data_IF_465060248906
#
_entry.id   IF_465060248906
#
_cell.length_a   1.000
_cell.length_b   1.000
_cell.length_c   1.000
_cell.angle_alpha   90.00
_cell.angle_beta   90.00
_cell.angle_gamma   90.00
#
_symmetry.space_group_name_H-M   'P 1'
#
loop_
_entity.id
_entity.type
_entity.pdbx_description
1 polymer ?
#
# COMPACT_ATOMS: atom_id res chain seq x y z
N UNK A 1 18.43 13.32 0.98
CA UNK A 1 17.93 13.46 -0.30
C UNK A 1 18.11 14.47 -0.52
N UNK A 2 18.21 15.40 -1.78
CA UNK A 2 18.45 16.78 -1.62
C UNK A 2 17.05 17.67 -1.86
N UNK A 3 16.17 17.29 -2.62
CA UNK A 3 14.86 17.74 -2.57
C UNK A 3 13.90 17.47 -1.38
N UNK A 4 14.21 16.48 -0.49
CA UNK A 4 12.81 16.14 0.72
C UNK A 4 13.17 17.87 1.10
N UNK A 5 11.96 17.94 1.50
CA UNK A 5 11.62 19.30 2.66
C UNK A 5 12.38 19.21 3.96
N UNK A 6 12.59 19.84 4.36
CA UNK A 6 12.83 19.90 6.12
C UNK A 6 12.49 21.20 6.78
N UNK A 7 11.43 20.32 8.11
CA UNK A 7 10.52 21.30 8.84
C UNK A 7 11.47 22.19 9.52
N UNK A 8 13.10 22.30 9.07
CA UNK A 8 13.85 23.36 9.74
C UNK A 8 13.93 24.70 9.07
N UNK A 9 13.86 24.22 7.17
CA UNK A 9 14.16 25.18 6.52
C UNK A 9 12.42 25.55 6.13
N UNK A 10 11.75 24.95 6.47
CA UNK A 10 9.91 25.91 6.79
C UNK A 10 10.10 26.72 7.77
N UNK A 11 10.68 26.16 8.93
CA UNK A 11 10.49 27.47 10.12
C UNK A 11 11.38 28.19 10.16
N UNK A 12 12.64 28.39 9.21
CA UNK A 12 13.43 29.47 9.48
C UNK A 12 13.37 30.39 8.47
N UNK A 13 11.94 30.11 7.50
CA UNK A 13 11.78 31.11 6.00
C UNK A 13 10.55 31.74 7.32
N UNK A 14 10.84 33.15 7.19
CA UNK A 14 9.74 33.84 7.30
C UNK A 14 8.33 33.62 6.10
N UNK A 15 7.22 33.04 7.00
CA UNK A 15 5.98 32.79 6.23
C UNK A 15 5.43 33.07 4.92
N UNK A 16 6.25 32.66 3.67
CA UNK A 16 5.71 33.28 2.68
C UNK A 16 4.26 32.38 2.32
N UNK A 17 3.63 33.22 2.22
CA UNK A 17 2.41 32.45 1.78
C UNK A 17 2.08 32.18 0.43
N UNK A 18 3.15 32.25 -0.63
CA UNK A 18 3.35 31.40 -1.77
C UNK A 18 3.38 29.75 -1.32
N UNK A 19 2.59 29.25 -2.41
CA UNK A 19 2.22 27.38 -1.95
C UNK A 19 3.42 27.05 -2.56
N UNK A 20 4.65 26.84 -2.17
CA UNK A 20 5.94 26.12 -2.62
C UNK A 20 5.36 24.65 -3.58
N UNK A 21 5.36 24.85 -4.78
CA UNK A 21 5.46 23.88 -5.50
C UNK A 21 5.83 22.74 -4.94
N UNK A 22 5.29 21.59 -4.79
CA UNK A 22 5.98 20.45 -4.14
C UNK A 22 5.94 19.70 -4.77
N UNK A 23 7.30 19.05 -5.52
CA UNK A 23 7.69 17.85 -6.39
C UNK A 23 6.82 16.68 -5.96
N UNK A 24 6.13 15.56 -6.85
CA UNK A 24 5.33 14.92 -6.58
C UNK A 24 6.62 13.59 -6.32
N UNK A 25 7.66 13.44 -6.66
CA UNK A 25 9.08 13.04 -5.89
C UNK A 25 10.04 13.72 -5.82
N UNK A 26 10.98 13.32 -4.72
CA UNK A 26 12.27 14.03 -4.41
C UNK A 26 13.15 13.63 -4.83
N UNK A 27 13.32 12.29 -5.52
CA UNK A 27 14.89 12.15 -5.97
C UNK A 27 15.20 12.70 -6.97
N UNK A 28 17.10 12.81 -6.62
CA UNK A 28 17.86 13.98 -7.29
C UNK A 28 19.15 13.15 -7.76
N UNK A 29 19.77 12.94 -8.55
CA UNK A 29 21.07 12.47 -9.20
C UNK A 29 22.15 12.57 -8.43
N UNK A 30 22.33 13.97 -7.59
CA UNK A 30 23.17 13.62 -6.63
C UNK A 30 22.55 12.94 -4.72
N UNK A 31 21.48 12.54 -4.94
CA UNK A 31 21.23 11.38 -3.51
C UNK A 31 22.37 10.28 -3.62
N UNK A 32 22.54 9.77 -2.58
CA UNK A 32 23.29 8.82 -2.14
C UNK A 32 22.81 8.00 -1.12
N UNK A 33 23.63 6.62 -1.09
CA UNK A 33 23.04 5.75 -0.02
C UNK A 33 24.23 5.77 1.34
N UNK A 34 23.58 5.99 2.24
CA UNK A 34 23.98 5.20 3.80
C UNK A 34 23.91 4.32 4.32
N UNK A 35 24.67 2.83 4.75
CA UNK A 35 24.44 2.27 5.30
C UNK A 35 24.76 2.43 6.63
N UNK A 36 23.97 2.07 7.63
CA UNK A 36 23.66 2.58 9.41
C UNK A 36 23.22 1.31 9.86
N UNK A 37 24.02 0.82 11.15
CA UNK A 37 23.99 0.00 11.90
C UNK A 37 24.34 1.07 13.38
N UNK A 38 24.17 0.27 14.70
CA UNK A 38 24.22 0.49 15.84
C UNK A 38 25.87 1.22 15.95
N UNK A 39 26.48 0.85 15.60
CA UNK A 39 28.02 0.78 15.32
C UNK A 39 28.37 2.62 14.68
N UNK A 40 27.87 2.54 13.24
CA UNK A 40 27.85 3.93 13.03
C UNK A 40 27.16 4.21 11.81
N UNK A 41 27.56 4.76 10.58
CA UNK A 41 27.29 5.14 9.55
C UNK A 41 27.89 4.74 8.04
N UNK A 42 28.41 4.26 7.34
CA UNK A 42 28.89 4.20 6.26
C UNK A 42 28.33 4.60 4.74
N UNK A 43 29.23 5.05 3.93
CA UNK A 43 28.55 5.94 2.66
C UNK A 43 28.71 4.69 1.65
N UNK A 44 27.94 4.45 0.81
CA UNK A 44 27.53 3.03 -0.40
C UNK A 44 27.96 4.38 -1.69
N UNK A 45 28.72 3.23 -2.36
CA UNK A 45 29.60 3.93 -3.63
C UNK A 45 29.46 3.55 -5.14
N UNK A 46 29.08 1.94 -5.09
CA UNK A 46 29.11 0.95 -6.15
C UNK A 46 27.65 1.49 -6.87
N UNK A 47 27.78 0.96 -7.51
CA UNK A 47 26.55 0.70 -8.84
C UNK A 47 25.48 -0.38 -8.89
N UNK A 48 25.42 -1.19 -7.72
CA UNK A 48 24.66 -1.95 -7.24
C UNK A 48 23.46 -1.99 -7.25
N UNK A 49 23.49 -0.71 -5.79
CA UNK A 49 21.94 -0.41 -5.14
C UNK A 49 21.93 1.13 -5.85
N UNK A 50 21.05 1.52 -7.37
CA UNK A 50 20.72 2.22 -7.49
C UNK A 50 19.63 3.57 -5.86
N UNK A 51 20.27 5.15 -5.71
CA UNK A 51 19.72 5.66 -5.00
C UNK A 51 18.51 5.91 -5.20
N UNK A 52 17.69 6.10 -6.43
CA UNK A 52 16.28 6.13 -6.41
C UNK A 52 15.70 4.75 -6.76
N UNK A 53 16.14 3.35 -6.40
CA UNK A 53 15.70 2.25 -6.34
C UNK A 53 15.20 2.17 -4.53
N UNK A 54 15.63 2.65 -3.53
CA UNK A 54 16.29 2.27 -2.28
C UNK A 54 15.37 3.35 -1.77
N UNK A 55 15.14 3.36 -0.66
CA UNK A 55 14.18 4.26 0.37
C UNK A 55 14.98 3.97 1.66
N UNK A 56 14.65 5.19 2.57
CA UNK A 56 15.35 4.54 3.96
C UNK A 56 14.34 3.74 4.84
N UNK A 57 15.22 2.80 5.90
CA UNK A 57 14.08 2.08 6.36
C UNK A 57 14.50 0.68 6.14
N UNK A 58 14.90 0.33 4.78
CA UNK A 58 14.82 -1.08 4.69
C UNK A 58 16.51 -1.47 5.34
N UNK A 59 16.38 -2.68 5.52
CA UNK A 59 17.26 -3.62 6.15
C UNK A 59 17.77 -4.35 4.95
N UNK A 60 19.34 -4.34 4.91
CA UNK A 60 19.58 -5.30 3.72
C UNK A 60 21.10 -5.66 4.65
N UNK A 61 21.41 -6.93 3.85
CA UNK A 61 22.93 -7.15 3.94
C UNK A 61 23.33 -7.30 3.32
N UNK A 62 24.66 -6.60 2.95
CA UNK A 62 25.68 -6.08 1.58
C UNK A 62 27.26 -6.72 1.60
N UNK A 63 27.40 -7.25 0.86
CA UNK A 63 28.72 -7.81 0.58
C UNK A 63 29.44 -6.74 -0.11
N UNK A 64 30.90 -6.31 0.14
CA UNK A 64 31.76 -5.61 -0.12
C UNK A 64 32.92 -5.24 -0.02
N UNK A 65 33.66 -4.55 -0.07
CA UNK A 65 34.84 -4.01 0.75
C UNK A 65 35.48 -2.31 1.06
N UNK A 66 35.76 -1.98 2.01
CA UNK A 66 36.05 -0.84 2.13
C UNK A 66 37.09 -0.46 1.34
N UNK A 67 36.29 1.02 0.79
CA UNK A 67 37.60 1.88 0.09
C UNK A 67 39.09 2.67 1.27
N UNK A 68 39.88 2.99 0.39
CA UNK A 68 40.66 3.94 1.48
C UNK A 68 40.46 5.08 2.20
N UNK A 69 38.83 5.81 1.56
CA UNK A 69 38.53 6.58 1.80
C UNK A 69 37.55 6.44 3.17
N UNK A 70 37.02 5.17 3.49
CA UNK A 70 36.11 5.07 4.74
C UNK A 70 34.38 5.20 3.81
N UNK A 71 34.92 5.01 2.56
CA UNK A 71 33.15 4.45 1.78
C UNK A 71 33.40 2.90 1.76
N UNK A 72 32.12 2.35 1.79
CA UNK A 72 32.19 1.10 1.56
C UNK A 72 31.64 1.21 0.16
N UNK A 73 32.42 0.09 -0.91
CA UNK A 73 32.52 0.09 -2.32
C UNK A 73 31.58 -1.76 -2.48
N UNK A 74 30.18 -1.30 -2.33
CA UNK A 74 29.32 -3.18 -2.34
C UNK A 74 30.28 -4.15 -3.76
N UNK A 75 29.58 -4.85 -3.68
CA UNK A 75 30.08 -6.20 -4.55
C UNK A 75 28.58 -7.29 -4.55
N UNK A 76 27.69 -6.97 -3.91
CA UNK A 76 26.57 -8.24 -4.11
C UNK A 76 26.20 -7.70 -2.60
N UNK A 77 24.31 -8.45 -2.66
CA UNK A 77 23.35 -8.33 -1.90
C UNK A 77 23.71 -9.74 -1.32
N UNK A 78 23.56 -10.10 0.27
CA UNK A 78 24.35 -11.39 1.01
C UNK A 78 23.10 -12.13 1.43
N UNK A 79 21.74 -11.35 1.18
CA UNK A 79 20.44 -12.43 1.15
C UNK A 79 19.46 -11.18 1.01
N UNK A 80 18.59 -11.55 -0.22
CA UNK A 80 17.27 -10.86 0.20
C UNK A 80 16.57 -11.79 1.34
N UNK A 81 16.04 -11.69 2.41
CA UNK A 81 15.04 -12.65 3.36
C UNK A 81 13.63 -12.68 2.60
N UNK A 82 13.90 -14.08 2.53
CA UNK A 82 12.59 -15.08 1.84
C UNK A 82 12.54 -16.16 2.52
N UNK A 83 11.15 -16.18 2.84
CA UNK A 83 10.66 -17.46 3.14
C UNK A 83 9.15 -18.27 1.97
N UNK A 84 10.00 -19.63 1.99
CA UNK A 84 8.98 -20.51 1.30
C UNK A 84 7.40 -21.35 1.50
N UNK A 85 6.65 -21.31 0.46
CA UNK A 85 5.56 -22.70 1.02
C UNK A 85 5.40 -22.28 -0.50
N UNK A 86 5.46 -23.80 -1.33
CA UNK A 86 5.12 -24.37 -2.94
C UNK A 86 3.82 -24.81 -2.77
N UNK A 87 2.70 -24.57 -3.47
CA UNK A 87 1.76 -25.26 -3.69
C UNK A 87 1.12 -25.37 -5.35
N UNK A 88 1.24 -26.49 -6.09
CA UNK A 88 0.86 -26.52 -7.62
C UNK A 88 -0.81 -26.90 -8.14
N UNK A 89 -0.57 -26.31 -9.40
CA UNK A 89 -1.63 -27.20 -10.31
C UNK A 89 -3.06 -28.03 -10.15
N UNK A 90 -4.09 -26.89 -10.95
CA UNK A 90 -5.08 -27.83 -11.43
C UNK A 90 -5.71 -26.80 -12.25
N UNK A 91 -5.32 -27.53 -13.65
CA UNK A 91 -5.77 -27.46 -14.97
C UNK A 91 -6.46 -26.15 -15.73
N UNK A 92 -6.08 -25.48 -16.88
CA UNK A 92 -6.57 -25.15 -18.01
C UNK A 92 -7.47 -23.96 -18.41
N UNK A 93 -7.49 -23.67 -19.80
CA UNK A 93 -8.61 -22.46 -20.49
C UNK A 93 -8.51 -23.26 -21.28
N UNK A 94 -10.16 -23.07 -21.92
CA UNK A 94 -9.97 -22.36 -23.00
C UNK A 94 -10.82 -21.27 -23.17
N UNK A 95 -10.50 -20.59 -24.72
CA UNK A 95 -10.90 -18.88 -24.94
C UNK A 95 -12.68 -19.06 -25.67
N UNK A 96 -13.25 -17.79 -25.61
CA UNK A 96 -13.54 -17.50 -26.66
C UNK A 96 -15.29 -17.19 -26.72
N UNK A 97 -15.73 -15.57 -27.26
CA UNK A 97 -16.63 -15.92 -28.14
C UNK A 97 -17.81 -14.60 -27.55
N UNK A 98 -18.13 -13.75 -28.65
CA UNK A 98 -19.51 -12.86 -28.74
C UNK A 98 -18.84 -11.18 -28.19
N UNK A 99 -18.45 -10.32 -28.85
CA UNK A 99 -19.47 -9.53 -30.24
C UNK A 99 -20.47 -8.58 -29.77
N UNK A 100 -20.24 -7.09 -29.76
CA UNK A 100 -21.47 -6.34 -29.19
C UNK A 100 -22.50 -5.22 -30.19
N UNK A 101 -23.26 -4.87 -29.86
CA UNK A 101 -24.01 -3.69 -30.53
C UNK A 101 -24.13 -2.04 -29.13
N UNK A 102 -23.93 -1.42 -30.11
CA UNK A 102 -24.02 0.10 -29.25
C UNK A 102 -25.84 0.03 -28.99
N UNK A 103 -26.34 1.18 -27.79
CA UNK A 103 -27.45 1.71 -28.04
C UNK A 103 -27.01 3.14 -27.22
N UNK A 104 -27.56 4.07 -27.53
CA UNK A 104 -27.93 5.52 -27.50
C UNK A 104 -29.00 5.98 -26.83
N UNK A 105 -28.41 7.73 -25.92
CA UNK A 105 -28.89 7.94 -24.83
C UNK A 105 -30.44 8.70 -25.23
N UNK A 106 -31.40 8.36 -24.68
CA UNK A 106 -32.23 8.69 -23.59
C UNK A 106 -32.27 8.72 -21.64
N UNK A 107 -31.74 8.51 -21.27
CA UNK A 107 -31.00 9.62 -20.49
C UNK A 107 -31.97 9.90 -19.30
N UNK A 108 -32.32 8.99 -18.40
CA UNK A 108 -32.77 8.59 -17.49
C UNK A 108 -32.30 7.26 -16.54
N UNK A 109 -31.49 6.41 -17.01
CA UNK A 109 -30.12 5.54 -16.27
C UNK A 109 -29.07 5.93 -16.00
N UNK A 110 -28.50 7.08 -16.42
CA UNK A 110 -27.26 7.65 -15.90
C UNK A 110 -26.93 8.10 -14.63
N UNK A 111 -28.05 7.45 -13.61
CA UNK A 111 -28.04 7.93 -12.37
C UNK A 111 -27.42 6.09 -11.76
N UNK A 112 -27.79 5.31 -12.51
CA UNK A 112 -28.21 3.72 -11.96
C UNK A 112 -27.06 2.65 -12.85
N UNK A 113 -25.97 3.86 -13.84
CA UNK A 113 -24.73 3.15 -13.99
C UNK A 113 -23.98 2.82 -13.18
N UNK A 114 -23.54 3.51 -12.36
CA UNK A 114 -22.53 3.85 -11.53
C UNK A 114 -22.75 2.66 -10.55
N UNK A 115 -24.07 2.28 -10.09
CA UNK A 115 -24.22 1.38 -9.49
C UNK A 115 -24.38 0.23 -10.18
N UNK A 116 -24.92 -0.32 -11.34
CA UNK A 116 -24.48 -1.49 -11.83
C UNK A 116 -23.00 -1.57 -12.61
N UNK A 117 -22.51 -0.91 -13.11
CA UNK A 117 -20.81 -0.71 -13.12
C UNK A 117 -20.14 -1.05 -11.50
N UNK A 118 -20.62 -1.04 -10.49
CA UNK A 118 -20.06 -1.71 -9.30
C UNK A 118 -20.97 -2.81 -8.77
N UNK A 119 -21.91 -3.10 -9.02
CA UNK A 119 -22.31 -4.85 -9.15
C UNK A 119 -20.93 -5.64 -9.99
N UNK A 120 -20.66 -5.02 -11.37
CA UNK A 120 -19.77 -5.81 -12.24
C UNK A 120 -18.46 -5.54 -12.08
N UNK A 121 -17.79 -4.42 -11.61
CA UNK A 121 -16.40 -4.61 -10.92
C UNK A 121 -16.99 -5.15 -9.35
N UNK A 122 -17.92 -5.22 -8.67
CA UNK A 122 -18.35 -6.19 -7.31
C UNK A 122 -18.43 -7.57 -8.08
N UNK A 123 -18.44 -7.86 -9.18
CA UNK A 123 -18.62 -9.61 -9.38
C UNK A 123 -16.95 -10.06 -9.75
N UNK A 124 -16.05 -8.94 -9.86
CA UNK A 124 -14.55 -9.19 -10.34
C UNK A 124 -13.74 -9.34 -9.20
N UNK A 125 -14.07 -8.67 -8.36
CA UNK A 125 -13.62 -8.49 -6.80
C UNK A 125 -14.27 -9.41 -5.96
N UNK A 126 -15.07 -10.42 -5.94
CA UNK A 126 -15.43 -11.55 -5.34
C UNK A 126 -14.17 -12.22 -5.11
N UNK A 127 -13.46 -12.17 -4.04
CA UNK A 127 -12.76 -12.95 -3.49
C UNK A 127 -13.63 -13.52 -1.85
N UNK A 128 -14.25 -14.70 -3.10
CA UNK A 128 -15.02 -15.61 -1.58
C UNK A 128 -15.55 -15.23 -0.61
N UNK A 129 -16.71 -14.67 -0.90
CA UNK A 129 -17.62 -14.59 0.10
C UNK A 129 -17.34 -13.31 1.25
N UNK A 130 -16.51 -12.30 1.16
CA UNK A 130 -16.14 -11.19 1.72
C UNK A 130 -15.86 -9.71 0.41
N UNK A 131 -16.38 -8.75 0.82
CA UNK A 131 -16.33 -7.63 -0.24
C UNK A 131 -15.17 -6.84 0.80
N UNK A 132 -14.13 -6.60 -0.19
CA UNK A 132 -13.53 -5.77 0.44
C UNK A 132 -13.14 -4.22 -0.53
N UNK A 133 -14.06 -3.33 0.96
CA UNK A 133 -14.23 -1.72 0.21
C UNK A 133 -13.42 -0.73 0.42
N UNK A 134 -12.86 -0.08 -0.47
CA UNK A 134 -12.12 0.64 0.14
C UNK A 134 -12.37 2.46 -0.07
N UNK A 135 -13.45 2.91 0.98
CA UNK A 135 -14.02 4.31 0.41
C UNK A 135 -13.33 4.93 1.79
N UNK A 136 -13.06 6.52 0.54
CA UNK A 136 -12.86 8.10 1.23
C UNK A 136 -14.15 8.55 1.24
N UNK A 137 -14.10 9.14 3.14
CA UNK A 137 -15.31 9.41 3.52
C UNK A 137 -14.82 10.79 3.70
N UNK A 138 -16.04 11.58 2.85
CA UNK A 138 -16.13 13.27 3.70
C UNK A 138 -17.55 13.06 3.84
N UNK A 139 -17.92 14.33 4.84
CA UNK A 139 -18.91 14.58 5.83
C UNK A 139 -20.05 13.98 4.89
N UNK A 140 -20.74 14.61 3.70
CA UNK A 140 -21.99 14.42 2.98
C UNK A 140 -21.66 12.85 2.54
N UNK A 141 -20.38 12.16 2.56
CA UNK A 141 -20.84 10.58 1.94
C UNK A 141 -20.88 9.76 2.60
N UNK A 142 -20.97 9.93 3.82
CA UNK A 142 -21.33 9.43 5.45
C UNK A 142 -22.77 8.78 5.37
N UNK A 143 -23.49 9.39 4.91
CA UNK A 143 -25.51 9.30 4.84
C UNK A 143 -25.28 7.93 3.95
N UNK A 144 -25.17 8.66 2.61
CA UNK A 144 -25.63 7.85 1.48
C UNK A 144 -24.40 6.57 1.17
N UNK A 145 -23.09 6.37 1.96
CA UNK A 145 -22.52 5.46 2.21
C UNK A 145 -23.42 4.28 2.99
N UNK A 146 -23.78 5.10 4.56
CA UNK A 146 -23.88 4.25 5.30
C UNK A 146 -25.85 3.30 4.95
N UNK A 147 -26.07 4.23 3.86
CA UNK A 147 -27.32 3.36 3.59
C UNK A 147 -27.05 2.52 2.37
N UNK A 148 -26.20 2.53 1.87
CA UNK A 148 -25.58 1.22 0.94
C UNK A 148 -25.02 -0.01 1.64
N UNK A 149 -24.50 0.33 2.62
CA UNK A 149 -24.13 -0.71 3.43
C UNK A 149 -25.15 -1.62 4.57
N UNK A 150 -25.98 -0.67 4.90
CA UNK A 150 -26.90 -1.16 5.93
C UNK A 150 -28.03 -1.77 4.98
N UNK A 151 -28.44 -1.56 3.47
CA UNK A 151 -29.77 -1.69 2.70
C UNK A 151 -29.27 -3.10 2.10
N UNK A 152 -28.34 -3.38 1.67
CA UNK A 152 -27.80 -4.32 0.46
C UNK A 152 -26.61 -5.57 0.86
N UNK A 153 -25.58 -5.26 1.52
CA UNK A 153 -24.21 -5.65 1.63
C UNK A 153 -24.25 -6.17 3.40
N UNK A 154 -24.30 -5.57 4.06
CA UNK A 154 -24.01 -6.23 5.30
C UNK A 154 -24.71 -6.89 5.70
N UNK A 155 -26.12 -6.93 5.34
CA UNK A 155 -27.10 -8.06 5.87
C UNK A 155 -26.80 -9.40 5.07
N UNK A 156 -26.26 -9.19 3.90
CA UNK A 156 -26.16 -10.62 3.24
C UNK A 156 -24.47 -11.34 3.08
N UNK A 157 -23.60 -10.63 3.12
CA UNK A 157 -21.83 -10.93 2.63
C UNK A 157 -21.26 -10.18 4.27
N UNK A 158 -20.51 -11.37 4.57
CA UNK A 158 -19.59 -10.74 5.41
C UNK A 158 -18.98 -9.15 4.85
N UNK A 159 -18.39 -8.50 5.44
CA UNK A 159 -18.02 -7.19 5.09
C UNK A 159 -17.06 -6.59 6.38
N UNK A 160 -15.72 -6.12 5.77
CA UNK A 160 -14.36 -5.48 6.44
C UNK A 160 -13.99 -4.24 5.60
N UNK A 161 -14.36 -3.32 6.60
CA UNK A 161 -13.92 -1.89 6.50
C UNK A 161 -12.69 -1.70 7.21
N UNK A 162 -11.70 -1.06 6.29
CA UNK A 162 -10.62 -0.14 7.15
C UNK A 162 -10.84 1.28 6.23
N UNK A 163 -10.14 1.80 7.77
CA UNK A 163 -9.89 3.19 7.10
C UNK A 163 -8.93 3.73 6.23
N UNK A 164 -8.80 4.85 5.92
CA UNK A 164 -7.95 5.59 4.58
C UNK A 164 -7.19 6.61 5.48
N UNK A 165 -6.31 7.30 4.94
CA UNK A 165 -5.47 9.06 5.59
C UNK A 165 -6.54 9.83 5.60
N UNK A 166 -7.81 9.86 4.74
CA UNK A 166 -8.89 11.35 4.78
C UNK A 166 -9.84 10.82 5.57
N UNK A 167 -9.72 9.63 6.56
CA UNK A 167 -11.38 8.74 7.35
C UNK A 167 -11.49 9.59 8.71
N UNK A 168 -12.04 9.52 9.73
CA UNK A 168 -12.00 9.80 10.85
C UNK A 168 -11.32 8.81 11.51
N UNK A 169 -10.11 8.21 11.54
CA UNK A 169 -9.39 7.77 12.72
C UNK A 169 -7.91 8.05 12.84
N UNK A 170 -6.91 7.90 13.64
CA UNK A 170 -5.78 8.40 13.96
C UNK A 170 -4.94 8.23 12.43
N UNK A 171 -4.17 9.68 12.09
CA UNK A 171 -3.17 9.52 10.98
C UNK A 171 -2.15 8.77 10.78
N UNK A 172 -1.61 8.32 12.14
CA UNK A 172 -0.69 7.37 11.98
C UNK A 172 -0.76 6.05 11.53
N UNK A 173 0.19 5.43 11.04
CA UNK A 173 0.13 3.92 11.22
C UNK A 173 0.35 2.97 12.41
N UNK A 174 -0.20 2.01 12.65
CA UNK A 174 -1.14 1.23 12.38
C UNK A 174 -2.86 2.05 12.84
N UNK A 175 -3.71 2.66 11.45
CA UNK A 175 -5.05 3.07 11.72
C UNK A 175 -5.63 2.37 12.54
N UNK A 176 -6.09 2.69 13.57
CA UNK A 176 -7.20 2.09 14.32
C UNK A 176 -8.84 2.18 13.66
N UNK A 177 -9.30 0.83 14.08
CA UNK A 177 -10.68 0.84 13.07
C UNK A 177 -11.90 2.04 13.45
N UNK A 178 -12.40 2.36 12.00
CA UNK A 178 -13.51 3.43 12.26
C UNK A 178 -14.50 2.87 13.56
N UNK A 179 -14.81 4.19 14.59
CA UNK A 179 -15.92 4.27 15.10
C UNK A 179 -17.43 3.13 15.20
N UNK A 180 -17.74 3.01 15.63
CA UNK A 180 -19.25 2.02 15.65
C UNK A 180 -20.15 3.52 15.24
N UNK A 181 -20.19 4.17 16.00
CA UNK A 181 -21.07 5.41 16.20
C UNK A 181 -21.26 5.55 14.34
N UNK A 182 -20.54 5.72 13.51
CA UNK A 182 -20.35 6.00 12.11
C UNK A 182 -21.25 5.06 11.20
N UNK A 183 -21.42 3.97 11.84
CA UNK A 183 -22.12 2.98 11.14
C UNK A 183 -23.50 2.26 12.35
N UNK A 184 -25.05 2.96 12.09
CA UNK A 184 -25.65 2.83 13.28
C UNK A 184 -26.48 1.77 12.76
N UNK A 185 -26.72 1.26 11.22
CA UNK A 185 -27.26 0.59 10.78
C UNK A 185 -26.66 -1.09 10.79
N UNK A 186 -25.28 -0.88 9.55
CA UNK A 186 -24.62 -1.95 9.80
C UNK A 186 -24.30 -2.71 11.15
N UNK A 187 -23.34 -2.16 11.99
CA UNK A 187 -22.92 -2.39 13.05
C UNK A 187 -23.67 -3.13 13.55
N UNK A 188 -24.92 -3.67 13.63
CA UNK A 188 -26.37 -4.46 14.02
C UNK A 188 -25.94 -5.70 13.56
N UNK A 189 -25.35 -5.92 12.19
CA UNK A 189 -24.72 -7.34 11.42
C UNK A 189 -23.68 -7.70 12.16
N UNK A 190 -23.84 -8.89 12.51
CA UNK A 190 -22.55 -10.11 12.79
C UNK A 190 -21.20 -10.10 11.41
N UNK A 191 -21.93 -10.05 10.46
CA UNK A 191 -20.86 -10.02 9.45
C UNK A 191 -20.12 -8.77 9.13
N UNK A 192 -20.57 -7.59 9.72
CA UNK A 192 -20.07 -6.34 9.50
C UNK A 192 -18.68 -6.21 10.60
N UNK A 193 -17.51 -5.67 10.50
CA UNK A 193 -16.34 -5.34 10.85
C UNK A 193 -15.52 -4.54 10.64
N UNK A 194 -15.06 -3.38 11.33
CA UNK A 194 -14.62 -2.61 10.97
C UNK A 194 -13.30 -2.99 11.92
N UNK A 195 -12.22 -2.82 10.68
CA UNK A 195 -10.79 -3.47 11.13
C UNK A 195 -9.47 -2.34 11.03
N UNK A 196 -8.25 -2.82 11.44
CA UNK A 196 -7.24 -1.82 10.88
C UNK A 196 -6.89 -1.52 9.86
N UNK A 197 -5.89 -0.90 9.56
CA UNK A 197 -5.03 -0.24 8.46
C UNK A 197 -3.29 -0.32 9.08
N UNK A 198 -2.58 -0.79 8.64
CA UNK A 198 -3.01 -2.60 7.88
C UNK A 198 -3.63 -3.49 8.33
N UNK A 199 -4.40 -4.84 7.36
CA UNK A 199 -5.29 -5.27 7.88
C UNK A 199 -4.64 -6.76 7.36
N UNK A 200 -4.58 -7.68 8.00
CA UNK A 200 -4.20 -9.19 7.55
C UNK A 200 -5.30 -9.76 8.06
N UNK A 201 -5.79 -10.92 7.20
CA UNK A 201 -6.81 -11.88 7.73
C UNK A 201 -6.63 -13.14 6.77
N UNK A 202 -7.48 -14.46 7.10
CA UNK A 202 -7.50 -15.79 6.62
C UNK A 202 -8.25 -15.72 5.68
N UNK A 203 -8.93 -16.38 5.05
CA UNK A 203 -9.97 -17.04 4.11
C UNK A 203 -9.96 -18.33 3.89
N UNK A 204 -10.34 -19.47 3.92
CA UNK A 204 -10.01 -20.84 3.00
C UNK A 204 -8.39 -21.16 2.80
N UNK A 205 -7.65 -20.62 4.32
CA UNK A 205 -6.45 -20.90 4.24
C UNK A 205 -5.67 -20.08 3.72
N UNK A 206 -5.89 -19.12 2.61
CA UNK A 206 -5.53 -18.05 1.94
C UNK A 206 -5.45 -17.08 2.87
N UNK A 207 -4.02 -16.82 2.83
CA UNK A 207 -3.72 -15.40 3.55
C UNK A 207 -3.66 -13.93 2.88
N UNK A 208 -4.50 -12.93 2.92
CA UNK A 208 -4.64 -11.95 2.43
C UNK A 208 -4.12 -10.88 3.83
N UNK A 209 -3.39 -9.44 3.05
CA UNK A 209 -2.78 -8.71 3.45
C UNK A 209 -3.27 -7.51 2.64
N UNK A 210 -3.44 -6.43 3.31
CA UNK A 210 -3.94 -4.96 2.82
C UNK A 210 -3.46 -3.78 3.57
N UNK A 211 -3.00 -2.72 2.73
CA UNK A 211 -3.41 -1.71 3.16
C UNK A 211 -4.37 -0.44 1.95
N UNK A 212 -4.22 0.63 2.60
CA UNK A 212 -5.32 1.67 2.15
C UNK A 212 -4.44 2.67 1.28
N UNK A 213 -3.35 2.49 0.84
CA UNK A 213 -2.54 2.78 -0.05
C UNK A 213 -1.34 3.87 0.17
N UNK A 214 -1.47 4.15 1.27
CA UNK A 214 -0.96 5.51 1.44
C UNK A 214 0.89 5.10 1.87
N UNK A 215 1.27 3.92 2.15
CA UNK A 215 2.26 3.35 2.10
C UNK A 215 2.81 3.67 0.48
N UNK A 216 2.63 2.75 -0.33
CA UNK A 216 2.44 3.26 -1.92
C UNK A 216 2.64 4.74 -2.01
N UNK A 217 1.80 5.33 -1.90
CA UNK A 217 2.24 7.21 -2.29
C UNK A 217 3.33 7.85 -1.86
N UNK A 218 3.93 6.89 -0.79
CA UNK A 218 4.56 7.81 0.03
C UNK A 218 6.09 6.97 -0.63
N UNK A 219 6.41 5.80 -1.25
CA UNK A 219 7.29 5.15 -1.46
C UNK A 219 7.36 5.92 -3.13
N UNK A 220 6.02 6.00 -3.96
CA UNK A 220 6.54 7.02 -5.03
C UNK A 220 7.05 8.42 -4.54
N UNK A 221 7.27 9.03 -3.57
CA UNK A 221 7.86 10.69 -3.69
C UNK A 221 9.35 10.39 -3.04
N UNK A 222 9.84 9.47 -2.81
CA UNK A 222 11.20 8.66 -2.37
C UNK A 222 11.88 8.14 -3.14
N UNK A 223 11.14 7.76 -4.09
CA UNK A 223 11.83 6.48 -5.35
C UNK A 223 11.04 6.16 -6.50
N UNK A 224 12.07 6.29 -7.75
CA UNK A 224 11.41 5.73 -9.26
C UNK A 224 11.26 4.46 -9.14
N UNK A 225 10.08 4.21 -10.03
CA UNK A 225 9.50 3.07 -10.52
C UNK A 225 8.86 3.09 -11.90
N UNK A 226 9.02 2.05 -12.55
CA UNK A 226 8.04 2.13 -13.71
C UNK A 226 6.38 2.30 -13.81
N UNK A 227 5.67 1.39 -12.45
CA UNK A 227 4.49 1.90 -11.75
C UNK A 227 4.17 1.19 -10.78
N UNK A 228 2.90 1.59 -10.13
CA UNK A 228 2.61 1.37 -9.04
C UNK A 228 2.81 -0.15 -8.47
N UNK A 229 2.72 -1.09 -8.60
CA UNK A 229 2.60 -2.33 -8.68
C UNK A 229 4.07 -2.58 -8.41
N UNK A 230 5.41 -2.54 -9.13
CA UNK A 230 6.34 -2.10 -8.72
C UNK A 230 6.92 -2.20 -7.44
N UNK A 231 6.36 -0.87 -6.77
CA UNK A 231 6.58 -0.42 -5.37
C UNK A 231 5.95 -1.70 -4.83
N UNK A 232 5.13 -2.04 -4.53
CA UNK A 232 3.74 -3.20 -4.22
C UNK A 232 4.91 -4.25 -3.95
N UNK A 233 5.85 -4.94 -5.07
CA UNK A 233 6.20 -5.99 -5.07
C UNK A 233 7.52 -5.59 -4.66
N UNK A 234 8.43 -4.13 -4.24
CA UNK A 234 9.63 -4.39 -3.65
C UNK A 234 9.32 -4.05 -2.00
N UNK A 235 8.14 -4.24 -1.50
CA UNK A 235 7.94 -3.92 -0.34
C UNK A 235 7.79 -5.45 0.40
N UNK A 236 7.59 -6.08 -0.49
CA UNK A 236 7.53 -7.93 -0.54
C UNK A 236 8.57 -8.52 -0.52
N UNK A 237 9.54 -7.57 -1.30
CA UNK A 237 11.17 -8.16 -1.54
C UNK A 237 12.06 -7.83 -0.16
N UNK A 238 11.43 -6.61 0.52
CA UNK A 238 12.07 -5.61 1.09
C UNK A 238 11.72 -6.81 2.10
N UNK A 239 10.30 -7.65 2.32
CA UNK A 239 9.47 -7.75 3.53
C UNK A 239 9.19 -6.76 4.39
N UNK A 240 8.79 -5.50 4.21
CA UNK A 240 8.72 -4.25 5.04
C UNK A 240 7.40 -3.52 4.28
N UNK A 241 6.32 -3.84 4.67
CA UNK A 241 5.03 -2.69 4.22
C UNK A 241 5.17 -1.05 3.76
N UNK A 242 5.71 -0.67 5.14
CA UNK A 242 6.11 0.69 5.06
C UNK A 242 7.68 1.38 5.25
N UNK A 243 8.64 0.69 4.74
CA UNK A 243 9.44 1.30 4.75
C UNK A 243 10.02 2.47 5.34
N UNK A 244 9.52 3.42 4.26
CA UNK A 244 9.50 4.72 4.90
C UNK A 244 9.08 5.45 6.06
N UNK A 245 8.44 4.96 6.87
CA UNK A 245 8.04 4.87 8.11
C UNK A 245 9.07 4.66 9.02
N UNK A 246 9.25 5.51 10.37
CA UNK A 246 8.79 6.56 10.84
C UNK A 246 9.25 8.05 9.54
N UNK A 247 10.06 7.72 9.21
CA UNK A 247 10.68 8.84 8.69
C UNK A 247 9.88 9.92 7.94
N UNK A 248 9.15 9.38 7.34
CA UNK A 248 8.23 10.01 6.20
C UNK A 248 6.92 9.65 5.91
N UNK A 249 6.64 8.27 6.49
CA UNK A 249 5.43 7.93 6.31
C UNK A 249 5.07 8.18 8.09
N UNK A 250 4.43 8.46 9.01
CA UNK A 250 3.76 8.55 9.61
C UNK A 250 3.34 7.62 10.51
N UNK A 251 4.11 7.07 11.92
CA UNK A 251 3.85 5.63 12.27
C UNK A 251 3.68 6.11 14.34
N UNK A 252 3.25 5.28 14.87
CA UNK A 252 3.16 5.36 15.91
C UNK A 252 4.78 4.61 16.67
N UNK A 253 5.07 4.95 17.42
CA UNK A 253 6.56 4.98 18.17
C UNK A 253 6.46 2.86 18.75
N UNK A 254 6.37 2.54 17.93
CA UNK A 254 6.62 1.13 18.44
C UNK A 254 8.26 0.80 19.44
N UNK A 255 8.13 -0.01 20.56
CA UNK A 255 9.60 0.05 20.85
C UNK A 255 10.37 -1.53 20.66
N UNK A 256 9.11 -2.33 20.87
CA UNK A 256 9.29 -3.71 20.86
C UNK A 256 9.36 -4.71 19.62
N UNK A 257 8.34 -4.11 18.58
CA UNK A 257 8.51 -4.75 17.32
C UNK A 257 8.03 -3.69 16.36
N UNK A 258 8.32 -3.91 15.33
CA UNK A 258 7.78 -3.14 13.58
C UNK A 258 6.82 -4.08 13.62
N UNK A 259 5.32 -3.69 13.46
CA UNK A 259 4.29 -3.95 12.85
C UNK A 259 4.69 -4.38 11.18
N UNK A 260 4.67 -3.48 10.70
CA UNK A 260 5.08 -3.42 9.37
C UNK A 260 6.03 -4.49 8.66
N UNK A 261 7.26 -5.23 9.46
CA UNK A 261 7.69 -6.08 9.02
C UNK A 261 6.90 -7.50 8.97
N UNK A 262 7.60 -8.01 7.68
CA UNK A 262 6.53 -9.39 6.98
C UNK A 262 7.15 -10.74 7.60
N UNK A 263 6.72 -11.21 8.23
CA UNK A 263 7.45 -12.23 8.82
C UNK A 263 6.87 -13.32 8.15
N UNK A 264 5.54 -13.82 7.51
CA UNK A 264 5.49 -14.26 6.68
C UNK A 264 4.61 -13.97 5.01
N UNK A 265 5.31 -14.57 3.75
CA UNK A 265 4.73 -13.75 3.11
C UNK A 265 3.25 -14.40 2.56
N UNK A 266 2.52 -13.08 2.64
CA UNK A 266 1.10 -13.19 2.14
C UNK A 266 0.63 -14.21 0.58
N UNK A 267 -0.37 -14.81 0.70
CA UNK A 267 -1.02 -15.26 -0.54
C UNK A 267 -1.21 -14.33 -1.41
N UNK A 268 -2.16 -13.69 -0.82
CA UNK A 268 -2.60 -12.11 -1.45
C UNK A 268 -2.37 -11.02 -0.87
N UNK A 269 -1.62 -10.27 -1.65
CA UNK A 269 -1.18 -8.64 -1.03
C UNK A 269 -2.05 -7.59 -1.78
N UNK A 270 -2.92 -6.82 -1.31
CA UNK A 270 -3.64 -5.70 -2.05
C UNK A 270 -3.21 -4.04 -1.32
N UNK A 271 -3.12 -3.63 -2.04
CA UNK A 271 -3.17 -1.86 -1.60
C UNK A 271 -4.44 -1.51 -2.43
N UNK A 272 -5.00 -0.78 -1.69
CA UNK A 272 -6.08 -0.01 -2.02
C UNK A 272 -6.33 1.66 -2.35
N UNK A 273 -6.76 2.42 -2.92
CA UNK A 273 -6.90 3.75 -3.05
C UNK A 273 -5.61 4.41 -4.03
N UNK A 274 -5.63 3.28 -5.14
CA UNK A 274 -4.67 3.67 -6.45
C UNK A 274 -5.45 4.06 -7.88
N UNK A 275 -4.80 4.81 -7.81
CA UNK A 275 -5.36 5.80 -9.51
C UNK A 275 -5.60 4.95 -10.86
N UNK A 276 -5.15 3.52 -10.58
CA UNK A 276 -6.16 2.69 -11.48
C UNK A 276 -5.52 0.95 -10.63
N UNK A 277 -6.77 0.11 -11.97
CA UNK A 277 -6.55 -1.07 -11.27
C UNK A 277 -5.63 -2.09 -12.02
N UNK A 278 -4.26 -2.47 -11.49
CA UNK A 278 -3.58 -2.98 -12.00
C UNK A 278 -3.37 -4.37 -11.16
N UNK A 279 -2.68 -5.71 -11.72
CA UNK A 279 -2.51 -7.40 -11.01
C UNK A 279 -1.34 -7.59 -11.39
N UNK A 280 -0.43 -8.64 -10.87
CA UNK A 280 0.39 -9.31 -10.80
C UNK A 280 0.53 -10.63 -10.31
N UNK A 281 0.83 -11.62 -10.79
CA UNK A 281 1.65 -13.14 -10.22
C UNK A 281 2.65 -12.95 -9.87
N UNK A 282 3.10 -12.62 -8.55
CA UNK A 282 5.10 -12.90 -8.35
C UNK A 282 5.34 -13.93 -7.93
N UNK A 283 6.31 -14.51 -8.02
CA UNK A 283 6.67 -15.94 -7.90
C UNK A 283 8.44 -15.37 -7.03
N UNK A 284 8.78 -16.01 -5.78
CA UNK A 284 9.85 -16.02 -5.28
C UNK A 284 10.78 -16.55 -6.08
N UNK A 285 11.96 -16.02 -6.19
CA UNK A 285 13.27 -16.68 -6.89
C UNK A 285 13.51 -17.78 -5.47
N UNK A 286 14.20 -18.65 -5.50
CA UNK A 286 15.02 -19.79 -4.44
C UNK A 286 16.50 -18.89 -4.99
N UNK A 287 17.29 -18.37 -3.92
CA UNK A 287 18.83 -18.46 -3.78
C UNK A 287 19.07 -19.47 -2.92
#
# INVERSE_FOLDING_TARGET
MKLKPSVLDEYSKERSVTPLVRPHNFTHSDDYLVLEDESGRVKLRGTLLLPSVYVTGIVVALHGKETGAGDFMEQGIAAQIVQVVVVGNSVENPRGLFNGQNLGTKDQSKLSEPIKELDILLSQVIIFHTIIYFIKMTLMAITTFNILIDLQIAASIPLDIMPGTSDPANFALPQQPLHRCLFPGSSAYNTFRSCTNPHSFELDNVKFLGTSGQNIDDLEKYSDAKDKLEFVERTLKWRHIAPTAPNTLGCYPFTDRDPFFLETCPHVYFVGNQDKYETRFIKGTLS
#
